data_IF_033169090910
#
_entry.id   IF_033169090910
#
_cell.length_a   1.000
_cell.length_b   1.000
_cell.length_c   1.000
_cell.angle_alpha   90.00
_cell.angle_beta   90.00
_cell.angle_gamma   90.00
#
_symmetry.space_group_name_H-M   'P 1'
#
loop_
_entity.id
_entity.type
_entity.pdbx_description
1 polymer ?
#
# COMPACT_ATOMS: atom_id res chain seq x y z
N UNK A 1 -39.25 -16.58 36.34
CA UNK A 1 -38.23 -16.22 36.03
C UNK A 1 -37.96 -15.41 34.41
N UNK A 2 -37.74 -15.18 34.10
CA UNK A 2 -37.16 -14.62 32.52
C UNK A 2 -35.86 -13.69 32.83
N UNK A 3 -35.15 -14.95 32.48
CA UNK A 3 -33.70 -14.65 31.70
C UNK A 3 -33.95 -13.78 30.67
N UNK A 4 -33.45 -12.25 30.53
CA UNK A 4 -32.75 -11.54 29.59
C UNK A 4 -31.49 -12.04 29.48
N UNK A 5 -30.97 -12.77 28.36
CA UNK A 5 -29.84 -13.07 27.92
C UNK A 5 -29.63 -11.41 26.90
N UNK A 6 -28.75 -10.72 27.94
CA UNK A 6 -28.20 -9.78 26.86
C UNK A 6 -26.57 -10.18 26.14
N UNK A 7 -27.17 -9.63 24.58
CA UNK A 7 -26.58 -10.11 23.74
C UNK A 7 -25.42 -8.79 23.91
N UNK A 8 -24.17 -9.14 24.35
CA UNK A 8 -23.25 -8.34 24.46
C UNK A 8 -22.72 -8.42 22.89
N UNK A 9 -23.56 -7.12 21.96
CA UNK A 9 -22.25 -6.28 20.85
C UNK A 9 -21.23 -6.40 21.08
N UNK A 10 -19.75 -7.09 21.00
CA UNK A 10 -18.95 -6.78 20.86
C UNK A 10 -18.38 -5.81 19.74
N UNK A 11 -18.78 -4.79 19.76
CA UNK A 11 -18.47 -3.58 18.71
C UNK A 11 -16.70 -3.65 18.88
N UNK A 12 -16.06 -4.49 18.37
CA UNK A 12 -14.69 -4.48 18.38
C UNK A 12 -14.17 -3.42 17.37
N UNK A 13 -13.63 -1.92 17.96
CA UNK A 13 -14.17 -0.95 16.73
C UNK A 13 -12.45 -0.81 15.88
N UNK A 14 -12.70 -1.76 14.60
CA UNK A 14 -11.98 -2.41 14.10
C UNK A 14 -10.53 -0.56 13.84
N UNK A 15 -9.32 -0.88 14.19
CA UNK A 15 -8.47 0.28 14.66
C UNK A 15 -7.70 0.54 13.35
N UNK A 16 -7.44 1.60 13.27
CA UNK A 16 -6.69 1.83 11.64
C UNK A 16 -5.27 0.95 11.72
N UNK A 17 -4.39 0.23 12.28
CA UNK A 17 -3.28 -0.76 12.39
C UNK A 17 -4.33 -1.77 11.82
N UNK A 18 -5.48 -2.83 12.53
CA UNK A 18 -5.86 -3.63 11.98
C UNK A 18 -6.54 -3.54 10.72
N UNK A 19 -7.13 -2.37 10.40
CA UNK A 19 -7.41 -2.11 8.54
C UNK A 19 -5.83 -2.24 7.59
N UNK A 20 -4.99 -1.62 8.46
CA UNK A 20 -3.01 -2.02 7.51
C UNK A 20 -3.09 -3.58 7.66
N UNK A 21 -3.18 -4.34 8.62
CA UNK A 21 -3.37 -5.94 8.75
C UNK A 21 -4.10 -6.12 7.59
N UNK A 22 -5.59 -6.17 7.09
CA UNK A 22 -6.84 -6.58 6.38
C UNK A 22 -6.55 -6.05 5.15
N UNK A 23 -5.59 -5.12 4.73
CA UNK A 23 -5.09 -4.99 3.56
C UNK A 23 -3.87 -5.56 3.43
N UNK A 24 -3.23 -5.64 3.76
CA UNK A 24 -2.02 -6.68 3.69
C UNK A 24 -2.48 -8.16 3.45
N UNK A 25 -3.19 -8.50 4.01
CA UNK A 25 -4.02 -9.56 4.16
C UNK A 25 -4.77 -10.28 2.54
N UNK A 26 -5.26 -9.28 2.37
CA UNK A 26 -6.13 -9.19 0.90
C UNK A 26 -5.18 -9.16 -0.09
N UNK A 27 -4.23 -7.71 -0.18
CA UNK A 27 -3.19 -7.94 -1.33
C UNK A 27 -2.99 -9.59 -1.39
N UNK A 28 -1.80 -9.90 -0.49
CA UNK A 28 -1.38 -11.10 -0.17
C UNK A 28 -2.19 -12.88 -1.04
N UNK A 29 -3.36 -12.33 -0.47
CA UNK A 29 -4.35 -13.56 -1.13
C UNK A 29 -4.82 -13.45 -1.97
N UNK A 30 -4.72 -12.33 -2.94
CA UNK A 30 -5.21 -11.70 -4.12
C UNK A 30 -6.83 -11.31 -4.10
N UNK A 31 -7.43 -11.25 -2.48
CA UNK A 31 -8.83 -10.54 -2.50
C UNK A 31 -9.01 -9.05 -3.08
N UNK A 32 -9.35 -9.20 -4.05
CA UNK A 32 -9.67 -7.82 -4.71
C UNK A 32 -10.83 -6.86 -4.37
N UNK A 33 -11.83 -7.72 -3.69
CA UNK A 33 -12.90 -7.65 -3.36
C UNK A 33 -12.35 -6.51 -2.18
N UNK A 34 -11.83 -6.89 -1.16
CA UNK A 34 -11.44 -6.96 0.27
C UNK A 34 -10.63 -5.89 0.41
N UNK A 35 -9.64 -5.87 -0.93
CA UNK A 35 -8.73 -4.41 -1.08
C UNK A 35 -9.33 -3.66 -1.70
N UNK A 36 -10.34 -3.63 -2.76
CA UNK A 36 -11.14 -2.91 -3.16
C UNK A 36 -12.07 -1.67 -1.88
N UNK A 37 -12.21 -2.23 -0.67
CA UNK A 37 -12.90 -1.46 0.33
C UNK A 37 -11.87 -0.19 0.85
N UNK A 38 -11.00 -0.35 0.54
CA UNK A 38 -9.85 0.61 0.96
C UNK A 38 -9.85 1.92 0.07
N UNK A 39 -10.14 1.85 -1.55
CA UNK A 39 -10.07 2.39 -2.53
C UNK A 39 -11.73 3.40 -2.24
N UNK A 40 -11.80 4.39 -3.25
CA UNK A 40 -12.92 5.44 -3.21
C UNK A 40 -12.84 5.42 -4.60
N UNK A 41 -13.23 4.72 -5.81
CA UNK A 41 -13.57 4.68 -7.29
C UNK A 41 -14.66 5.35 -7.65
N UNK A 42 -14.73 5.86 -8.59
CA UNK A 42 -13.53 6.33 -9.77
C UNK A 42 -12.11 7.16 -8.68
N UNK A 43 -11.18 7.11 -9.19
CA UNK A 43 -10.09 7.79 -8.78
C UNK A 43 -9.17 8.57 -9.53
N UNK A 44 -8.91 10.01 -9.37
CA UNK A 44 -7.81 10.21 -10.51
C UNK A 44 -6.20 9.89 -9.64
N UNK A 45 -5.14 9.20 -10.64
CA UNK A 45 -3.92 9.60 -10.10
C UNK A 45 -3.46 8.82 -11.66
N UNK A 46 -2.23 10.34 -11.63
CA UNK A 46 -1.98 9.89 -13.41
C UNK A 46 -0.29 8.77 -13.01
N UNK A 47 0.47 8.91 -12.12
CA UNK A 47 0.94 7.79 -11.15
C UNK A 47 0.60 6.48 -11.27
N UNK A 48 -0.64 6.07 -10.93
CA UNK A 48 -1.44 4.53 -11.45
C UNK A 48 -0.68 3.86 -13.06
N UNK A 49 -1.22 5.27 -13.72
CA UNK A 49 -0.98 4.96 -15.28
C UNK A 49 0.70 4.53 -15.55
N UNK A 50 1.32 5.17 -15.26
CA UNK A 50 3.30 5.26 -15.40
C UNK A 50 3.31 3.89 -14.75
N UNK A 51 3.03 3.79 -13.60
CA UNK A 51 3.88 2.63 -12.90
C UNK A 51 3.12 1.46 -13.13
N UNK A 52 1.61 1.27 -14.05
CA UNK A 52 1.19 0.28 -14.77
C UNK A 52 1.46 -0.15 -16.08
N UNK A 53 2.63 0.71 -16.73
CA UNK A 53 3.01 1.06 -17.86
C UNK A 53 1.60 1.45 -18.88
N UNK A 54 1.17 2.17 -18.71
CA UNK A 54 -0.19 2.23 -19.57
C UNK A 54 0.33 4.20 -19.39
N UNK A 55 1.04 5.01 -20.20
CA UNK A 55 0.88 6.43 -19.83
C UNK A 55 -0.23 6.91 -20.66
N UNK A 56 -0.09 6.53 -22.05
CA UNK A 56 -1.41 7.30 -22.40
C UNK A 56 -2.47 7.39 -22.09
N UNK A 57 -3.09 6.46 -21.07
CA UNK A 57 -3.74 7.07 -19.55
C UNK A 57 -3.64 7.92 -19.07
N UNK A 58 -2.75 8.36 -18.84
CA UNK A 58 -2.24 9.50 -17.70
C UNK A 58 -2.22 10.78 -18.32
N UNK A 59 -1.89 10.93 -19.85
CA UNK A 59 -1.59 11.83 -20.62
C UNK A 59 -3.33 12.44 -20.51
N UNK A 60 -4.20 11.28 -20.73
CA UNK A 60 -5.42 11.43 -21.21
C UNK A 60 -6.30 11.77 -19.85
N UNK A 61 -5.79 11.94 -18.39
CA UNK A 61 -6.57 12.29 -17.51
C UNK A 61 -7.16 10.75 -17.09
N UNK A 62 -7.69 9.71 -17.24
CA UNK A 62 -8.06 8.84 -17.33
C UNK A 62 -8.61 8.57 -15.87
N UNK A 63 -9.52 8.23 -15.58
CA UNK A 63 -10.05 8.10 -13.81
C UNK A 63 -9.41 6.62 -13.61
N UNK A 64 -9.20 6.16 -13.21
CA UNK A 64 -8.91 4.98 -12.22
C UNK A 64 -10.12 4.31 -12.09
N UNK A 65 -10.54 3.20 -12.35
CA UNK A 65 -12.15 2.71 -12.34
C UNK A 65 -11.93 1.34 -11.73
N UNK A 66 -12.89 0.46 -11.21
CA UNK A 66 -12.81 -1.05 -10.46
C UNK A 66 -12.21 -1.57 -11.61
N UNK A 67 -13.32 -1.85 -12.42
CA UNK A 67 -12.30 -1.90 -13.69
C UNK A 67 -10.76 -2.32 -14.12
N UNK A 68 -10.44 -1.25 -14.15
CA UNK A 68 -9.20 -0.99 -14.62
C UNK A 68 -8.16 -1.25 -13.31
N UNK A 69 -8.75 -1.06 -11.97
CA UNK A 69 -7.63 -1.62 -10.80
C UNK A 69 -8.22 -2.97 -10.64
N UNK A 70 -8.90 -3.93 -10.99
CA UNK A 70 -9.03 -5.36 -11.17
C UNK A 70 -7.86 -5.86 -11.97
N UNK A 71 -7.62 -4.98 -13.47
CA UNK A 71 -7.26 -5.70 -14.72
C UNK A 71 -5.51 -5.42 -14.39
N UNK A 72 -4.77 -4.50 -13.33
CA UNK A 72 -3.58 -4.13 -13.31
C UNK A 72 -3.05 -4.59 -11.57
N UNK A 73 -4.28 -5.32 -10.93
CA UNK A 73 -3.98 -5.59 -9.57
C UNK A 73 -2.21 -6.05 -9.31
N UNK A 74 -1.83 -6.89 -10.01
CA UNK A 74 -0.95 -7.79 -9.75
C UNK A 74 0.67 -6.65 -10.05
N UNK A 75 0.02 -5.92 -10.90
CA UNK A 75 1.41 -4.74 -11.18
C UNK A 75 1.22 -3.55 -10.61
N UNK A 76 0.62 -3.37 -9.71
CA UNK A 76 0.09 -2.06 -8.53
C UNK A 76 0.64 -2.55 -7.25
N UNK A 77 0.53 -3.90 -7.31
CA UNK A 77 1.02 -4.73 -6.24
C UNK A 77 1.82 -5.96 -6.65
N UNK A 78 3.24 -5.60 -6.72
CA UNK A 78 4.01 -6.81 -7.56
C UNK A 78 4.38 -7.75 -6.68
N UNK A 79 5.39 -8.71 -6.68
CA UNK A 79 6.16 -9.78 -6.11
C UNK A 79 6.77 -8.76 -4.93
N UNK A 80 7.56 -7.87 -5.19
CA UNK A 80 8.81 -7.13 -4.44
C UNK A 80 7.56 -6.77 -3.18
N UNK A 81 6.62 -5.69 -3.82
CA UNK A 81 5.72 -5.08 -3.17
C UNK A 81 5.12 -5.99 -1.59
N UNK A 82 4.68 -7.33 -2.39
CA UNK A 82 3.73 -8.03 -1.50
C UNK A 82 5.13 -8.81 -0.20
N UNK A 83 5.95 -9.07 -0.89
CA UNK A 83 6.89 -9.24 -0.10
C UNK A 83 7.67 -8.65 0.73
N UNK A 84 7.74 -7.40 0.67
CA UNK A 84 8.04 -6.50 1.57
C UNK A 84 6.54 -6.22 2.74
N UNK A 85 5.56 -6.01 2.12
CA UNK A 85 4.28 -5.66 3.07
C UNK A 85 4.20 -7.03 3.81
N UNK A 86 4.71 -8.19 3.66
CA UNK A 86 4.60 -8.80 4.75
C UNK A 86 5.71 -9.10 5.95
N UNK A 87 6.73 -8.39 5.59
CA UNK A 87 7.60 -8.28 6.49
C UNK A 87 7.26 -6.81 7.49
N UNK A 88 6.72 -5.80 7.40
CA UNK A 88 6.59 -4.66 7.69
C UNK A 88 5.78 -5.26 9.34
N UNK A 89 6.09 -4.94 10.26
CA UNK A 89 6.40 -5.09 12.03
C UNK A 89 5.10 -4.16 12.16
N UNK A 90 3.83 -4.53 11.97
CA UNK A 90 2.48 -3.29 12.45
C UNK A 90 2.67 -3.65 14.30
N UNK A 91 3.21 -3.97 14.62
CA UNK A 91 3.55 -3.66 16.29
C UNK A 91 4.52 -2.33 16.22
N UNK A 92 5.57 -2.55 15.61
CA UNK A 92 6.52 -1.52 15.81
C UNK A 92 5.90 -0.11 14.63
N UNK A 93 4.92 -0.10 14.05
CA UNK A 93 4.29 1.21 13.20
C UNK A 93 3.41 1.51 13.90
N UNK A 94 2.66 0.92 14.67
CA UNK A 94 1.74 1.22 15.98
C UNK A 94 1.93 1.90 17.03
N UNK A 95 3.58 1.52 17.49
CA UNK A 95 4.00 1.84 18.72
C UNK A 95 5.32 2.47 18.59
N UNK A 96 5.81 2.89 17.84
CA UNK A 96 6.93 3.73 17.18
C UNK A 96 6.51 4.70 15.88
N UNK A 97 5.16 5.06 15.38
CA UNK A 97 4.83 5.53 13.88
C UNK A 97 5.71 4.97 12.99
N UNK A 98 6.86 3.53 12.90
CA UNK A 98 7.49 3.67 12.12
C UNK A 98 8.01 1.88 11.89
N UNK A 99 8.17 1.34 10.50
CA UNK A 99 8.27 -0.04 10.48
C UNK A 99 8.97 -0.22 9.40
N UNK A 100 10.53 -0.69 9.04
CA UNK A 100 11.13 -0.78 8.39
C UNK A 100 11.55 -2.33 7.66
N UNK A 101 11.42 -2.96 6.62
CA UNK A 101 12.12 -4.19 6.50
C UNK A 101 13.93 -4.26 6.02
N UNK A 102 14.31 -5.12 6.37
CA UNK A 102 15.50 -5.10 5.70
C UNK A 102 15.83 -5.60 4.23
N UNK A 103 17.01 -4.95 3.83
CA UNK A 103 16.83 -5.02 2.28
C UNK A 103 16.93 -6.77 2.16
N UNK A 104 16.60 -6.93 0.53
CA UNK A 104 16.33 -8.08 0.03
C UNK A 104 16.27 -8.21 -1.46
N UNK A 105 16.78 -9.32 -2.07
CA UNK A 105 16.86 -9.24 -3.65
C UNK A 105 16.56 -10.49 -4.44
N UNK A 106 16.23 -10.98 -5.03
CA UNK A 106 16.13 -11.85 -5.98
C UNK A 106 17.00 -12.78 -6.55
N UNK A 107 17.94 -11.62 -6.91
CA UNK A 107 19.06 -11.88 -8.11
C UNK A 107 20.35 -11.20 -8.02
N UNK A 108 20.60 -10.59 -6.47
CA UNK A 108 21.98 -10.11 -6.12
C UNK A 108 22.05 -8.79 -7.47
N UNK A 109 21.03 -8.19 -8.43
CA UNK A 109 21.06 -7.32 -8.79
C UNK A 109 20.64 -5.82 -8.40
N UNK A 110 19.20 -6.43 -8.28
CA UNK A 110 18.37 -5.44 -7.82
C UNK A 110 17.73 -5.59 -6.19
N UNK A 111 17.85 -4.78 -5.56
CA UNK A 111 17.14 -4.32 -4.33
C UNK A 111 16.39 -3.83 -3.74
N UNK A 112 15.66 -3.91 -2.79
CA UNK A 112 13.85 -3.76 -2.21
C UNK A 112 14.61 -3.43 -0.85
N UNK A 113 13.67 -2.24 -0.68
CA UNK A 113 12.99 -2.29 0.98
C UNK A 113 11.30 -1.47 1.07
N UNK A 114 11.20 -2.05 2.19
CA UNK A 114 10.09 -1.22 2.76
C UNK A 114 9.73 -0.18 3.90
N UNK A 115 9.50 0.93 3.60
CA UNK A 115 9.59 1.58 4.75
C UNK A 115 7.82 2.11 5.33
N UNK A 116 6.91 1.74 6.16
CA UNK A 116 5.72 2.28 6.70
C UNK A 116 5.92 3.42 7.73
N UNK A 117 5.04 4.36 7.56
CA UNK A 117 5.14 5.38 8.52
C UNK A 117 4.10 5.97 8.24
N UNK A 118 3.55 6.16 9.87
CA UNK A 118 2.71 6.60 10.58
C UNK A 118 2.78 8.51 10.98
N UNK A 119 2.27 9.37 10.15
CA UNK A 119 2.08 10.99 10.76
C UNK A 119 0.48 10.67 11.91
N UNK A 120 0.59 11.05 12.47
CA UNK A 120 -0.28 11.18 13.53
C UNK A 120 -1.08 12.57 13.10
N UNK A 121 0.07 13.61 13.08
CA UNK A 121 -0.84 15.16 12.91
C UNK A 121 -1.55 15.02 11.67
N UNK A 122 -1.31 14.27 10.52
CA UNK A 122 -1.56 13.81 9.17
C UNK A 122 -2.38 13.15 9.21
N UNK A 123 -2.82 12.06 10.23
CA UNK A 123 -3.60 11.08 10.60
C UNK A 123 -3.24 10.29 8.81
N UNK A 124 -1.99 9.77 8.61
CA UNK A 124 -1.82 9.25 7.28
C UNK A 124 -0.71 8.59 7.52
N UNK A 125 -0.99 7.40 6.99
CA UNK A 125 -0.11 5.83 6.97
C UNK A 125 0.52 6.07 5.31
N UNK A 126 1.81 5.78 5.55
CA UNK A 126 2.80 5.66 4.00
C UNK A 126 3.23 4.68 3.76
N UNK A 127 3.11 3.73 2.59
CA UNK A 127 3.98 2.58 2.64
C UNK A 127 5.22 2.79 1.57
N UNK A 128 6.63 3.68 1.57
CA UNK A 128 7.42 2.97 0.69
C UNK A 128 7.82 2.09 0.53
N UNK A 129 7.60 1.82 -1.11
CA UNK A 129 8.88 0.94 -1.41
C UNK A 129 10.08 1.52 -2.15
N UNK A 130 10.80 1.14 -1.97
CA UNK A 130 12.27 1.71 -2.51
C UNK A 130 12.87 0.44 -3.26
N UNK A 131 13.51 0.82 -4.31
CA UNK A 131 14.28 -0.18 -5.13
C UNK A 131 15.52 0.39 -5.65
N UNK A 132 16.59 -0.08 -6.33
CA UNK A 132 18.00 -0.01 -6.34
C UNK A 132 18.82 -0.97 -7.41
N UNK A 133 19.57 -0.97 -8.76
CA UNK A 133 20.38 -1.79 -8.87
C UNK A 133 21.54 -1.46 -8.36
N UNK A 134 22.56 -2.23 -7.93
CA UNK A 134 23.93 -2.08 -7.45
C UNK A 134 24.60 -2.13 -8.67
N UNK A 135 24.29 -2.88 -9.80
CA UNK A 135 25.33 -2.79 -11.07
C UNK A 135 24.89 -1.79 -12.37
N UNK A 136 23.68 -0.96 -11.53
CA UNK A 136 23.82 0.28 -12.39
C UNK A 136 25.12 1.26 -12.73
N UNK A 137 25.55 1.78 -13.63
CA UNK A 137 27.00 2.92 -14.13
C UNK A 137 26.64 4.27 -13.79
N UNK A 138 27.63 4.45 -12.17
CA UNK A 138 27.46 5.92 -11.40
C UNK A 138 27.00 6.69 -12.82
N UNK A 139 27.79 7.00 -14.14
CA UNK A 139 27.31 7.77 -14.94
C UNK A 139 25.83 7.70 -15.39
N UNK A 140 24.81 6.71 -15.33
CA UNK A 140 23.60 6.90 -15.31
C UNK A 140 23.09 6.89 -14.30
N UNK A 141 22.13 7.86 -13.54
CA UNK A 141 21.05 8.02 -12.35
C UNK A 141 20.99 6.58 -12.33
N UNK A 142 21.15 6.30 -11.25
CA UNK A 142 21.78 4.80 -10.57
C UNK A 142 20.56 4.14 -10.47
N UNK A 143 19.47 4.02 -11.31
CA UNK A 143 17.67 2.69 -11.36
C UNK A 143 17.73 3.15 -9.54
N UNK A 144 17.88 3.85 -9.38
CA UNK A 144 16.85 4.02 -7.94
C UNK A 144 15.32 4.91 -7.79
N UNK A 145 14.67 4.28 -7.51
CA UNK A 145 13.46 4.40 -7.69
C UNK A 145 12.49 4.18 -6.09
N UNK A 146 11.38 4.97 -5.70
CA UNK A 146 10.19 4.88 -4.85
C UNK A 146 9.22 4.57 -5.09
N UNK A 147 8.77 3.87 -4.58
CA UNK A 147 6.92 3.66 -5.41
C UNK A 147 6.07 4.29 -3.56
N UNK A 148 5.92 5.32 -3.42
CA UNK A 148 4.90 5.38 -2.11
C UNK A 148 3.57 5.06 -2.16
N UNK A 149 2.81 4.21 -1.58
CA UNK A 149 1.34 4.32 -1.56
C UNK A 149 0.66 4.66 -0.41
N UNK A 150 0.09 6.04 -0.18
CA UNK A 150 -0.50 6.90 0.50
C UNK A 150 -1.74 6.70 0.91
N UNK A 151 -2.05 6.84 2.46
CA UNK A 151 -3.40 6.12 2.67
C UNK A 151 -3.60 7.41 3.95
N UNK A 152 -4.80 7.62 3.88
CA UNK A 152 -5.61 8.82 5.05
C UNK A 152 -6.26 7.92 6.12
N UNK A 153 -6.54 8.04 6.93
CA UNK A 153 -7.22 8.12 8.16
C UNK A 153 -8.23 8.63 8.56
N UNK A 154 -9.81 8.41 8.02
CA UNK A 154 -10.58 9.51 7.72
C UNK A 154 -11.54 8.78 8.79
N UNK A 155 -12.20 9.47 9.60
CA UNK A 155 -13.04 8.75 10.74
C UNK A 155 -12.76 7.31 11.60
N UNK A 156 -11.88 7.20 11.36
CA UNK A 156 -11.10 5.94 12.09
C UNK A 156 -10.73 4.38 10.67
N UNK A 157 -11.26 5.15 9.40
CA UNK A 157 -11.02 4.26 8.20
C UNK A 157 -10.13 4.79 7.53
N UNK A 158 -8.95 3.43 7.64
CA UNK A 158 -8.13 3.69 6.01
C UNK A 158 -8.79 3.84 4.89
N UNK A 159 -8.24 4.71 4.08
CA UNK A 159 -8.95 5.14 2.85
C UNK A 159 -7.38 5.19 1.75
N UNK A 160 -7.14 4.94 0.66
CA UNK A 160 -6.32 4.47 -0.10
C UNK A 160 -6.55 6.87 -0.65
N UNK A 161 -5.34 7.43 -0.68
CA UNK A 161 -5.61 8.21 -1.17
C UNK A 161 -4.49 9.00 -2.26
N UNK A 162 -3.72 8.36 -2.54
CA UNK A 162 -2.47 8.40 -3.95
C UNK A 162 -1.86 7.46 -3.74
N UNK A 163 -1.00 7.15 -5.03
CA UNK A 163 0.31 6.59 -5.33
C UNK A 163 1.00 7.49 -6.16
N UNK A 164 2.14 7.64 -5.56
CA UNK A 164 3.42 8.18 -6.60
C UNK A 164 4.56 7.62 -6.63
N UNK A 165 5.35 7.25 -7.48
CA UNK A 165 6.50 7.56 -8.24
C UNK A 165 7.88 8.73 -7.94
N UNK A 166 8.85 8.55 -6.94
CA UNK A 166 9.90 9.57 -7.42
C UNK A 166 10.75 8.25 -7.54
N UNK A 167 12.35 9.16 -8.31
CA UNK A 167 13.56 8.29 -8.69
C UNK A 167 13.67 9.22 -10.49
#
# INVERSE_FOLDING_TARGET
MCAHTAIASTDTTTTWIDQVRTLRDAIYQRDKETTKTFFNFPYNNAEFWYIVGVPNLAEKEAPVTEKSFDLYFDKIFDKQFITAFLKIKTKDLYEKGTSKTAEFTDDQEEYYSMEATYDKNEQTVTLQLSGYNKKSDPEYDGGEYAIFYVFKIKAGKLRFDKILMAG
#
